data_IF_625825216765
#
_entry.id   IF_625825216765
#
_cell.length_a   1.000
_cell.length_b   1.000
_cell.length_c   1.000
_cell.angle_alpha   90.00
_cell.angle_beta   90.00
_cell.angle_gamma   90.00
#
_symmetry.space_group_name_H-M   'P 1'
#
loop_
_entity.id
_entity.type
_entity.pdbx_description
1 polymer ?
#
# COMPACT_ATOMS: atom_id res chain seq x y z
N UNK A 1 55.87 43.89 8.93
CA UNK A 1 54.98 44.56 8.84
C UNK A 1 53.79 44.63 9.70
N UNK A 2 53.22 44.95 10.75
CA UNK A 2 52.75 44.88 11.68
C UNK A 2 51.60 43.95 11.93
N UNK A 3 51.68 43.47 12.56
CA UNK A 3 50.32 42.01 13.54
C UNK A 3 49.26 42.67 14.42
N UNK A 4 48.56 42.92 14.06
CA UNK A 4 47.33 44.08 15.35
C UNK A 4 46.83 42.62 15.81
N UNK A 5 46.92 42.16 16.89
CA UNK A 5 46.25 40.84 17.72
C UNK A 5 45.16 42.24 18.45
N UNK A 6 44.09 41.19 17.92
CA UNK A 6 42.66 41.49 18.73
C UNK A 6 42.04 40.39 19.82
N UNK A 7 42.16 41.15 21.32
CA UNK A 7 41.73 39.87 22.48
C UNK A 7 40.06 39.74 22.19
N UNK A 8 40.41 38.33 22.36
CA UNK A 8 38.75 37.42 22.32
C UNK A 8 38.62 37.24 23.72
N UNK A 9 37.69 38.22 24.39
CA UNK A 9 37.19 38.48 25.50
C UNK A 9 35.99 36.88 25.62
N UNK A 10 36.68 35.92 26.32
CA UNK A 10 35.58 34.86 27.13
C UNK A 10 34.85 35.34 28.10
N UNK A 11 33.74 34.81 28.05
CA UNK A 11 32.83 35.14 28.74
C UNK A 11 32.22 33.34 29.15
N UNK A 12 32.56 32.65 30.31
CA UNK A 12 32.24 31.97 31.31
C UNK A 12 30.54 31.78 31.66
N UNK A 13 30.35 31.22 31.31
CA UNK A 13 28.66 30.87 31.37
C UNK A 13 28.83 29.80 32.18
N UNK A 14 28.54 29.78 33.51
CA UNK A 14 28.79 28.78 34.77
C UNK A 14 27.22 27.84 34.61
N UNK A 15 27.37 26.29 34.03
CA UNK A 15 26.50 25.68 34.10
C UNK A 15 26.15 24.56 35.39
N UNK A 16 25.06 24.99 36.31
CA UNK A 16 24.90 24.22 37.88
C UNK A 16 24.33 22.87 37.01
N UNK A 17 24.84 21.72 37.21
CA UNK A 17 24.41 20.83 37.37
C UNK A 17 23.57 20.70 38.71
N UNK A 18 22.27 20.64 38.62
CA UNK A 18 21.70 20.13 39.78
C UNK A 18 21.28 18.52 39.51
N UNK A 19 21.76 17.72 39.89
CA UNK A 19 21.32 16.46 40.33
C UNK A 19 20.22 16.13 41.27
N UNK A 20 19.29 15.75 40.97
CA UNK A 20 18.34 15.14 41.42
C UNK A 20 18.12 14.00 41.32
N UNK A 21 18.78 13.06 42.26
CA UNK A 21 18.78 11.90 42.63
C UNK A 21 17.30 11.83 43.91
N UNK A 22 16.20 11.49 43.58
CA UNK A 22 15.28 10.72 44.39
C UNK A 22 13.73 10.28 43.75
N UNK A 23 13.89 9.13 44.45
CA UNK A 23 12.66 8.50 44.71
C UNK A 23 12.15 7.46 43.45
N UNK A 24 12.43 6.16 43.64
CA UNK A 24 11.48 4.96 42.91
C UNK A 24 9.89 5.32 44.27
N UNK A 25 9.10 5.77 42.85
CA UNK A 25 7.41 5.73 43.28
C UNK A 25 6.93 5.78 42.01
N UNK A 26 5.85 5.01 41.80
CA UNK A 26 5.26 4.90 40.90
C UNK A 26 4.53 6.01 40.56
N UNK A 27 5.23 7.04 39.19
CA UNK A 27 4.62 8.30 38.86
C UNK A 27 3.26 7.44 37.78
N UNK A 28 2.36 7.66 37.97
CA UNK A 28 1.35 7.63 36.84
C UNK A 28 1.73 8.55 35.72
N UNK A 29 2.14 8.46 34.86
CA UNK A 29 2.79 9.13 33.48
C UNK A 29 1.40 9.43 33.10
N UNK A 30 1.25 11.19 33.69
CA UNK A 30 0.46 12.21 32.96
C UNK A 30 0.35 12.29 31.67
N UNK A 31 -1.05 11.68 31.67
CA UNK A 31 -1.40 12.06 30.27
C UNK A 31 -1.29 13.32 29.49
N UNK A 32 -0.65 13.26 28.39
CA UNK A 32 -0.06 14.23 27.38
C UNK A 32 -1.29 15.09 27.09
N UNK A 33 -1.54 16.23 27.46
CA UNK A 33 -2.54 16.78 26.73
C UNK A 33 -2.13 18.20 26.52
N UNK A 34 -3.36 19.05 25.56
CA UNK A 34 -3.11 20.42 25.03
C UNK A 34 -2.91 21.37 26.32
N UNK A 35 -2.17 22.45 25.94
CA UNK A 35 -2.76 24.03 27.00
C UNK A 35 -3.95 23.71 27.29
N UNK A 36 -5.01 23.86 26.32
CA UNK A 36 -6.55 23.64 26.60
C UNK A 36 -6.99 22.57 27.33
N UNK A 37 -6.31 21.99 27.63
CA UNK A 37 -6.74 20.87 28.27
C UNK A 37 -7.56 19.69 27.69
N UNK A 38 -7.22 19.48 26.10
CA UNK A 38 -7.62 18.25 25.36
C UNK A 38 -6.50 17.17 25.67
N UNK A 39 -7.38 15.50 25.70
CA UNK A 39 -6.21 14.59 25.51
C UNK A 39 -5.71 14.52 23.86
N UNK A 40 -4.46 14.31 23.94
CA UNK A 40 -3.97 14.07 23.10
C UNK A 40 -3.75 12.41 22.67
N UNK A 41 -4.26 12.12 21.26
CA UNK A 41 -4.12 10.82 20.96
C UNK A 41 -3.13 10.84 19.33
N UNK A 42 -2.00 9.99 19.39
CA UNK A 42 -1.24 9.78 18.79
C UNK A 42 -1.66 8.79 17.53
N UNK A 43 -1.35 8.74 16.25
CA UNK A 43 -1.72 8.25 14.63
C UNK A 43 -0.59 8.28 14.28
N UNK A 44 0.40 6.76 14.00
CA UNK A 44 1.06 6.58 12.97
C UNK A 44 0.56 5.74 11.94
N UNK A 45 1.15 5.72 10.62
CA UNK A 45 0.77 5.31 9.61
C UNK A 45 1.91 5.70 8.28
N UNK A 46 1.63 4.88 7.15
CA UNK A 46 2.79 5.74 5.89
C UNK A 46 1.60 6.24 4.73
N UNK A 47 0.21 6.05 5.20
CA UNK A 47 -0.51 6.93 4.26
C UNK A 47 -1.18 7.44 5.74
N UNK A 48 -1.95 8.21 5.21
CA UNK A 48 -2.32 9.45 3.89
C UNK A 48 -1.07 10.28 3.92
N UNK A 49 -0.95 10.89 2.49
CA UNK A 49 0.20 11.62 2.52
C UNK A 49 0.17 12.93 3.26
N UNK A 50 0.67 13.96 3.70
CA UNK A 50 1.03 14.87 4.69
C UNK A 50 -0.46 16.06 4.42
N UNK A 51 -0.72 16.26 3.22
CA UNK A 51 -1.79 17.11 3.23
C UNK A 51 -3.27 16.75 3.63
N UNK A 52 -3.55 15.75 2.94
CA UNK A 52 -4.53 14.43 3.75
C UNK A 52 -4.85 14.22 5.07
N UNK A 53 -3.71 13.53 5.12
CA UNK A 53 -3.47 13.28 7.24
C UNK A 53 -4.01 15.00 7.55
N UNK A 54 -3.29 16.09 7.79
CA UNK A 54 -3.75 17.39 8.20
C UNK A 54 -4.97 17.33 7.73
N UNK A 55 -5.86 16.91 6.70
CA UNK A 55 -6.94 17.45 6.26
C UNK A 55 -7.84 16.46 7.61
N UNK A 56 -8.04 15.35 7.37
CA UNK A 56 -8.77 14.27 8.33
C UNK A 56 -8.86 14.41 9.71
N UNK A 57 -7.55 14.94 10.24
CA UNK A 57 -7.25 15.30 11.70
C UNK A 57 -7.43 16.81 12.24
N UNK A 58 -7.43 17.55 11.03
CA UNK A 58 -8.02 18.87 11.00
C UNK A 58 -9.66 18.72 11.57
N UNK A 59 -10.20 18.30 10.64
CA UNK A 59 -11.65 17.63 10.73
C UNK A 59 -12.25 17.13 11.90
N UNK A 60 -11.72 16.10 12.57
CA UNK A 60 -11.67 15.92 13.33
C UNK A 60 -11.05 16.16 14.71
N UNK A 61 -10.48 17.18 15.01
CA UNK A 61 -10.01 18.13 15.71
C UNK A 61 -10.81 19.31 16.07
N UNK A 62 -12.08 19.61 14.95
CA UNK A 62 -12.96 20.32 14.99
C UNK A 62 -14.47 19.91 15.33
N UNK A 63 -15.09 18.74 15.20
CA UNK A 63 -15.67 18.09 15.48
C UNK A 63 -15.93 17.66 16.68
N UNK A 64 -15.43 18.13 17.83
CA UNK A 64 -15.26 17.64 19.09
C UNK A 64 -14.27 18.28 19.93
N UNK A 65 -14.81 18.62 21.51
CA UNK A 65 -13.36 19.09 22.24
C UNK A 65 -12.98 18.45 23.15
N UNK A 66 -13.14 16.73 23.11
CA UNK A 66 -12.30 16.48 23.78
C UNK A 66 -10.60 16.09 23.48
N UNK A 67 -10.76 15.98 22.42
CA UNK A 67 -9.65 15.25 22.26
C UNK A 67 -8.74 16.02 21.21
N UNK A 68 -7.26 15.72 20.60
CA UNK A 68 -6.68 16.25 19.47
C UNK A 68 -5.37 15.05 19.18
N UNK A 69 -6.03 14.66 17.64
CA UNK A 69 -4.69 13.82 17.17
C UNK A 69 -3.88 14.18 16.71
N UNK A 70 -2.48 13.89 16.59
CA UNK A 70 -1.82 14.27 16.41
C UNK A 70 -1.03 12.70 15.51
N UNK A 71 -1.08 12.85 13.79
CA UNK A 71 -0.56 11.95 13.06
C UNK A 71 0.86 12.06 12.60
N UNK A 72 1.53 11.38 12.97
CA UNK A 72 3.20 10.68 12.48
C UNK A 72 2.79 9.75 10.96
N UNK A 73 3.44 10.28 10.28
CA UNK A 73 3.66 9.55 8.90
C UNK A 73 5.06 9.04 8.55
N UNK A 74 5.09 7.89 7.95
CA UNK A 74 6.95 7.40 8.06
C UNK A 74 6.83 6.76 6.38
N UNK A 75 7.07 7.83 5.62
CA UNK A 75 7.17 7.60 4.48
C UNK A 75 8.14 6.33 4.11
N UNK A 76 9.28 5.92 4.91
CA UNK A 76 9.81 4.87 4.84
C UNK A 76 10.36 3.93 6.41
N UNK A 77 10.23 2.93 6.19
CA UNK A 77 10.38 1.69 7.46
C UNK A 77 9.42 1.90 8.45
N UNK A 78 8.44 2.19 8.13
CA UNK A 78 7.17 2.28 9.24
C UNK A 78 7.11 1.12 9.78
N UNK A 79 7.08 -0.31 9.32
CA UNK A 79 7.15 -1.28 10.09
C UNK A 79 8.13 -1.69 11.08
N UNK A 80 9.58 -1.28 10.77
CA UNK A 80 10.58 -1.34 11.58
C UNK A 80 10.52 -0.27 12.62
N UNK A 81 10.26 0.92 12.43
CA UNK A 81 10.17 1.68 13.30
C UNK A 81 8.99 1.33 14.41
N UNK A 82 7.72 1.03 14.01
CA UNK A 82 6.65 0.55 14.89
C UNK A 82 6.89 -0.86 15.32
N UNK A 83 7.79 -2.01 14.77
CA UNK A 83 7.93 -2.59 15.76
C UNK A 83 8.79 -2.10 17.09
N UNK A 84 9.96 -1.22 16.73
CA UNK A 84 10.82 -0.96 17.93
C UNK A 84 9.76 -0.17 18.90
N UNK A 85 8.94 0.53 18.41
CA UNK A 85 8.35 1.27 19.27
C UNK A 85 7.08 0.46 20.41
N UNK A 86 6.87 -0.44 20.03
CA UNK A 86 5.75 -1.48 20.06
C UNK A 86 6.68 -1.94 21.31
N UNK A 87 8.17 -3.03 21.15
CA UNK A 87 8.31 -3.34 21.78
C UNK A 87 8.55 -2.87 23.00
N UNK A 88 8.92 -1.56 22.78
CA UNK A 88 9.56 -0.40 23.89
C UNK A 88 8.64 -0.07 24.94
N UNK A 89 7.06 -0.17 24.66
CA UNK A 89 6.23 0.35 25.29
C UNK A 89 6.21 1.78 24.59
N UNK A 90 6.76 2.12 23.60
CA UNK A 90 6.22 3.64 23.42
C UNK A 90 5.73 3.66 22.04
N UNK A 91 5.01 3.03 21.43
CA UNK A 91 3.84 2.70 20.20
C UNK A 91 3.39 3.90 20.37
N UNK A 92 2.14 4.29 19.14
CA UNK A 92 1.03 5.27 19.23
C UNK A 92 0.22 4.74 19.69
N UNK A 93 -1.07 5.23 20.03
CA UNK A 93 -2.53 5.02 20.33
C UNK A 93 -3.40 4.65 19.51
N UNK A 94 -2.81 4.80 18.04
CA UNK A 94 -3.65 4.15 17.02
C UNK A 94 -2.20 4.23 15.66
N UNK A 95 -2.58 3.16 15.54
CA UNK A 95 -1.81 1.79 14.71
C UNK A 95 -2.62 1.83 13.09
N UNK A 96 -2.07 2.37 11.99
CA UNK A 96 -1.88 1.66 10.82
C UNK A 96 -1.47 0.47 10.51
N UNK A 97 -2.46 -0.69 10.25
CA UNK A 97 -1.89 -1.79 9.68
C UNK A 97 -2.41 -2.37 8.26
N UNK A 98 -1.70 -3.13 7.60
CA UNK A 98 -1.62 -3.66 6.07
C UNK A 98 -2.35 -4.75 6.84
N UNK A 99 -2.92 -5.52 5.73
CA UNK A 99 -3.58 -6.91 5.98
C UNK A 99 -2.90 -7.79 6.52
N UNK A 100 -1.37 -8.42 6.00
CA UNK A 100 -0.60 -9.27 6.79
C UNK A 100 0.29 -8.80 8.03
N UNK A 101 -0.51 -7.68 8.73
CA UNK A 101 0.51 -6.68 9.78
C UNK A 101 -0.51 -7.11 11.01
N UNK A 102 -1.94 -7.38 10.45
CA UNK A 102 -2.48 -7.61 11.61
C UNK A 102 -2.96 -9.14 12.54
N UNK A 103 -2.33 -9.46 12.00
CA UNK A 103 -2.06 -11.33 12.60
C UNK A 103 -1.00 -10.88 13.33
N UNK A 104 0.05 -10.59 12.73
CA UNK A 104 1.71 -9.94 13.22
C UNK A 104 1.07 -9.12 14.85
N UNK A 105 0.13 -8.47 15.03
CA UNK A 105 -0.18 -7.14 15.74
C UNK A 105 -1.42 -7.69 16.88
N UNK A 106 -1.80 -8.53 16.38
CA UNK A 106 -3.06 -9.32 17.19
C UNK A 106 -3.11 -9.20 18.90
N UNK A 107 -1.76 -9.80 19.22
CA UNK A 107 -1.75 -9.47 20.69
C UNK A 107 -1.57 -8.08 21.37
N UNK A 108 -0.72 -7.03 20.81
CA UNK A 108 -0.74 -6.01 21.11
C UNK A 108 -1.67 -5.03 20.82
N UNK A 109 -2.50 -5.40 20.19
CA UNK A 109 -3.98 -4.08 19.80
C UNK A 109 -4.93 -4.77 20.58
N UNK A 110 -6.38 -3.78 20.67
CA UNK A 110 -7.10 -4.54 21.34
C UNK A 110 -8.27 -4.55 20.42
N UNK A 111 -9.49 -5.92 20.58
CA UNK A 111 -10.64 -6.36 19.83
C UNK A 111 -11.25 -4.94 20.24
N UNK A 112 -11.56 -4.25 18.35
CA UNK A 112 -12.43 -3.11 18.23
C UNK A 112 -13.82 -3.02 18.60
N UNK A 113 -14.45 -4.41 18.72
CA UNK A 113 -15.81 -4.69 18.31
C UNK A 113 -16.44 -3.64 19.30
N UNK A 114 -16.79 -3.72 20.91
CA UNK A 114 -17.22 -3.01 22.28
C UNK A 114 -17.07 -1.37 21.93
N UNK A 115 -15.50 -1.02 21.51
CA UNK A 115 -15.35 0.15 21.20
C UNK A 115 -16.00 0.80 19.72
N UNK A 116 -15.93 0.34 18.86
CA UNK A 116 -16.76 0.76 17.80
C UNK A 116 -18.37 0.73 17.99
N UNK A 117 -18.68 -0.55 18.57
CA UNK A 117 -20.37 -0.47 19.17
C UNK A 117 -20.86 1.12 20.12
N UNK A 118 -19.61 1.24 20.76
CA UNK A 118 -20.42 2.69 21.28
C UNK A 118 -19.88 3.75 20.41
N UNK A 119 -19.05 4.01 19.60
CA UNK A 119 -18.57 5.40 18.88
C UNK A 119 -19.12 5.05 17.62
N UNK A 120 -19.48 4.12 17.05
CA UNK A 120 -20.20 3.98 15.36
C UNK A 120 -21.52 3.60 15.43
N UNK A 121 -22.22 2.97 16.87
CA UNK A 121 -23.17 2.18 16.60
C UNK A 121 -23.30 0.58 16.34
N UNK A 122 -24.25 -0.06 17.19
CA UNK A 122 -24.41 -1.29 16.47
C UNK A 122 -24.41 -1.62 15.25
N UNK A 123 -24.18 -2.42 14.67
CA UNK A 123 -24.20 -3.05 13.59
C UNK A 123 -23.22 -2.19 12.74
N UNK A 124 -22.13 -1.45 12.53
CA UNK A 124 -21.26 -0.95 12.09
C UNK A 124 -20.67 -1.42 11.15
N UNK A 125 -20.23 -2.74 11.61
CA UNK A 125 -19.98 -3.92 10.43
C UNK A 125 -20.52 -3.52 8.94
N UNK A 126 -21.83 -3.58 9.12
CA UNK A 126 -22.66 -3.79 7.86
C UNK A 126 -22.61 -2.79 6.64
N UNK A 127 -22.17 -1.64 7.33
CA UNK A 127 -21.78 -0.69 6.38
C UNK A 127 -20.37 -1.07 5.90
N UNK A 128 -19.42 -1.56 5.78
CA UNK A 128 -18.39 -2.05 5.34
C UNK A 128 -18.52 -2.87 4.52
N UNK A 129 -17.27 -2.97 3.26
CA UNK A 129 -16.97 -4.20 2.23
C UNK A 129 -16.78 -5.43 2.89
N UNK A 130 -17.36 -6.40 2.84
CA UNK A 130 -17.33 -8.05 3.42
C UNK A 130 -15.95 -8.55 3.49
N UNK A 131 -15.08 -8.38 2.39
CA UNK A 131 -13.82 -8.70 2.45
C UNK A 131 -12.52 -8.01 3.50
N UNK A 132 -13.31 -6.68 3.78
CA UNK A 132 -12.21 -5.73 4.44
C UNK A 132 -12.72 -6.57 6.45
N UNK A 133 -13.84 -6.50 6.20
CA UNK A 133 -14.14 -7.00 7.73
C UNK A 133 -13.53 -8.65 7.85
N UNK A 134 -13.37 -9.46 6.91
CA UNK A 134 -12.99 -10.42 7.02
C UNK A 134 -11.32 -10.39 7.20
N UNK A 135 -10.53 -9.76 6.74
CA UNK A 135 -9.26 -9.69 6.50
C UNK A 135 -8.63 -9.29 8.02
N UNK A 136 -9.71 -8.68 8.10
CA UNK A 136 -9.21 -7.66 9.73
C UNK A 136 -10.13 -8.29 10.64
N UNK A 137 -10.74 -9.17 10.65
CA UNK A 137 -11.03 -10.11 12.14
C UNK A 137 -9.93 -11.73 12.13
N UNK A 138 -9.82 -12.07 13.50
CA UNK A 138 -9.18 -13.23 14.10
C UNK A 138 -9.52 -13.73 14.96
N UNK A 139 -10.52 -15.20 14.85
CA UNK A 139 -10.67 -16.09 16.13
C UNK A 139 -12.14 -15.27 16.09
N UNK A 140 -12.86 -14.58 15.20
CA UNK A 140 -14.14 -13.97 15.94
C UNK A 140 -14.14 -13.05 16.03
N UNK A 141 -12.93 -12.18 16.26
CA UNK A 141 -13.05 -10.66 16.64
C UNK A 141 -12.15 -9.82 16.04
N UNK A 142 -12.69 -8.78 15.86
CA UNK A 142 -12.54 -7.73 15.00
C UNK A 142 -11.10 -6.86 15.52
N UNK A 143 -9.80 -7.06 15.70
CA UNK A 143 -8.30 -6.19 15.54
C UNK A 143 -8.33 -5.21 14.95
N UNK A 144 -8.59 -4.82 13.61
CA UNK A 144 -8.90 -3.29 12.81
C UNK A 144 -9.91 -3.01 12.30
N UNK A 145 -10.01 -1.56 12.19
CA UNK A 145 -11.19 -1.12 11.35
C UNK A 145 -10.79 -1.10 9.67
N UNK A 146 -11.53 -1.39 9.11
CA UNK A 146 -11.01 -1.53 7.71
C UNK A 146 -11.00 -0.05 6.91
N UNK A 147 -10.11 0.98 6.66
CA UNK A 147 -10.38 2.03 5.94
C UNK A 147 -10.21 1.71 4.44
N UNK A 148 -9.40 1.22 3.88
CA UNK A 148 -8.98 1.74 2.31
C UNK A 148 -8.66 0.20 1.73
N UNK A 149 -8.93 -0.05 0.46
CA UNK A 149 -8.29 -1.54 -0.16
C UNK A 149 -7.20 -1.02 -1.50
N UNK A 150 -6.20 -1.59 -1.70
CA UNK A 150 -5.81 -1.42 -2.81
C UNK A 150 -5.58 -2.86 -3.68
N UNK A 151 -5.72 -2.52 -4.56
CA UNK A 151 -5.33 -3.48 -5.75
C UNK A 151 -3.83 -3.57 -6.27
N UNK A 152 -3.47 -4.97 -6.61
CA UNK A 152 -2.15 -5.52 -6.79
C UNK A 152 -2.57 -5.40 -8.54
N UNK A 153 -0.66 -5.05 -8.97
CA UNK A 153 -0.84 -5.39 -10.94
C UNK A 153 -1.92 -4.71 -11.22
N UNK A 154 -1.71 -3.57 -11.33
CA UNK A 154 -2.76 -2.82 -12.56
C UNK A 154 -1.89 -2.43 -13.91
N UNK A 155 -2.66 -2.32 -14.86
CA UNK A 155 -1.83 -1.48 -15.90
C UNK A 155 -2.32 -0.41 -15.74
N UNK A 156 -1.20 0.78 -15.46
CA UNK A 156 -1.38 2.35 -15.49
C UNK A 156 -0.83 2.43 -17.03
N UNK A 157 -1.32 3.59 -17.97
CA UNK A 157 -1.29 4.05 -19.13
C UNK A 157 -1.57 5.54 -19.78
N UNK A 158 -0.46 5.93 -20.49
CA UNK A 158 -0.46 7.23 -21.00
C UNK A 158 -1.50 7.08 -22.16
N UNK A 159 -2.38 7.40 -22.18
CA UNK A 159 -3.50 7.30 -23.28
C UNK A 159 -3.55 7.55 -24.56
N UNK A 160 -2.83 9.32 -24.28
CA UNK A 160 -2.14 10.19 -25.42
C UNK A 160 -1.09 9.64 -26.13
N UNK A 161 -0.29 8.93 -25.26
CA UNK A 161 0.77 8.20 -26.15
C UNK A 161 0.37 6.79 -26.85
N UNK A 162 -0.26 6.28 -26.23
CA UNK A 162 -1.17 4.66 -27.20
C UNK A 162 -1.59 5.16 -28.54
N UNK A 163 -2.60 6.20 -28.30
CA UNK A 163 -3.32 6.87 -29.33
C UNK A 163 -2.34 7.16 -30.66
N UNK A 164 -1.15 7.62 -29.71
CA UNK A 164 -0.12 8.21 -30.95
C UNK A 164 0.27 6.90 -31.90
N UNK A 165 0.42 5.93 -31.23
CA UNK A 165 1.22 4.58 -31.96
C UNK A 165 -0.41 3.87 -32.45
N UNK A 166 -1.10 4.30 -32.36
CA UNK A 166 -2.39 3.20 -32.17
C UNK A 166 -2.68 2.00 -31.66
N UNK A 167 -2.43 2.22 -30.20
CA UNK A 167 -2.66 0.91 -29.54
C UNK A 167 -3.90 1.35 -28.66
N UNK A 168 -4.66 0.02 -28.14
CA UNK A 168 -5.50 0.29 -27.18
C UNK A 168 -4.67 -0.45 -26.20
N UNK A 169 -5.18 -0.25 -25.15
CA UNK A 169 -4.53 -0.92 -23.59
C UNK A 169 -5.16 -2.76 -23.85
N UNK A 170 -4.09 -3.05 -23.50
CA UNK A 170 -4.40 -4.77 -24.07
C UNK A 170 -4.86 -5.29 -22.90
N UNK A 171 -5.57 -6.46 -23.02
CA UNK A 171 -6.50 -7.12 -22.39
C UNK A 171 -5.87 -8.73 -22.44
N UNK A 172 -5.38 -8.86 -23.12
CA UNK A 172 -4.64 -10.15 -23.17
C UNK A 172 -3.31 -10.44 -23.64
N UNK A 173 -2.19 -11.72 -23.45
CA UNK A 173 -0.94 -11.77 -23.69
C UNK A 173 -0.58 -11.43 -25.38
N UNK A 174 -1.71 -12.38 -26.13
CA UNK A 174 -1.65 -11.74 -27.78
C UNK A 174 -1.26 -10.10 -27.97
N UNK A 175 -2.85 -9.39 -27.24
CA UNK A 175 -2.28 -7.99 -27.91
C UNK A 175 -1.41 -7.19 -26.85
N UNK A 176 -0.76 -7.80 -25.91
CA UNK A 176 0.50 -7.29 -25.11
C UNK A 176 1.58 -6.97 -26.10
N UNK A 177 1.90 -8.20 -26.71
CA UNK A 177 2.78 -8.79 -27.20
C UNK A 177 2.72 -7.42 -28.60
N UNK A 178 1.57 -7.45 -29.40
CA UNK A 178 1.24 -6.51 -30.75
C UNK A 178 1.54 -5.32 -30.15
N UNK A 179 1.07 -4.58 -28.90
CA UNK A 179 1.28 -3.33 -28.43
C UNK A 179 2.76 -2.84 -28.46
N UNK A 180 3.25 -4.00 -27.71
CA UNK A 180 5.03 -3.79 -27.45
C UNK A 180 5.55 -3.75 -28.58
N UNK A 181 5.47 -4.45 -29.55
CA UNK A 181 5.61 -4.18 -31.19
C UNK A 181 5.65 -3.28 -31.97
N UNK A 182 4.87 -2.70 -31.60
CA UNK A 182 3.82 -1.74 -32.34
C UNK A 182 4.93 -0.43 -32.28
N UNK A 183 4.89 -0.42 -30.85
CA UNK A 183 5.41 0.55 -29.96
C UNK A 183 6.77 0.56 -30.62
N UNK A 184 7.61 -0.06 -30.66
CA UNK A 184 9.25 -0.88 -30.53
C UNK A 184 9.18 -0.69 -32.12
N UNK A 185 8.24 -0.82 -33.20
CA UNK A 185 8.30 -0.63 -34.37
C UNK A 185 8.33 1.13 -35.07
N UNK A 186 8.21 2.30 -34.19
CA UNK A 186 8.01 3.38 -34.49
C UNK A 186 9.11 4.31 -34.46
N UNK A 187 9.96 3.60 -33.76
CA UNK A 187 11.62 4.02 -33.84
C UNK A 187 11.64 4.68 -32.52
N UNK A 188 10.82 5.25 -32.05
CA UNK A 188 10.82 6.45 -30.46
C UNK A 188 11.18 5.56 -29.62
N UNK A 189 12.42 5.66 -28.67
CA UNK A 189 13.18 5.27 -27.40
C UNK A 189 12.06 5.51 -26.47
N UNK A 190 10.71 5.00 -26.45
CA UNK A 190 10.13 4.60 -25.51
C UNK A 190 9.96 2.87 -25.37
N UNK A 191 10.16 2.90 -23.88
CA UNK A 191 9.63 1.72 -23.20
C UNK A 191 7.95 1.48 -23.26
N UNK A 192 7.63 0.22 -24.33
CA UNK A 192 6.59 0.07 -24.36
C UNK A 192 5.16 -0.64 -22.96
N UNK A 193 6.02 -1.14 -22.44
CA UNK A 193 5.57 -1.68 -21.27
C UNK A 193 6.48 -2.10 -20.28
N UNK A 194 6.57 -1.19 -18.79
CA UNK A 194 7.70 -0.74 -17.79
C UNK A 194 7.29 -1.56 -16.61
N UNK A 195 7.97 -2.40 -16.19
CA UNK A 195 7.92 -3.32 -14.54
C UNK A 195 9.32 -2.82 -14.01
N UNK A 196 8.90 -2.36 -12.74
CA UNK A 196 9.97 -1.93 -11.80
C UNK A 196 10.69 -3.18 -10.52
N UNK A 197 11.08 -3.99 -11.57
CA UNK A 197 11.43 -5.35 -10.97
C UNK A 197 12.75 -5.60 -9.84
N UNK A 198 13.37 -4.26 -10.16
CA UNK A 198 14.32 -4.11 -8.99
C UNK A 198 13.58 -4.17 -7.29
N UNK A 199 12.21 -4.41 -7.29
CA UNK A 199 11.32 -4.05 -5.72
C UNK A 199 10.77 -5.36 -5.99
N UNK A 200 11.46 -6.47 -5.44
CA UNK A 200 10.70 -7.84 -5.31
C UNK A 200 8.99 -7.56 -5.08
N UNK A 201 8.68 -6.64 -4.06
CA UNK A 201 6.94 -7.11 -3.66
C UNK A 201 6.50 -6.61 -4.97
N UNK A 202 6.17 -5.97 -6.19
CA UNK A 202 5.92 -6.18 -7.32
C UNK A 202 5.74 -7.50 -8.32
N UNK A 203 7.18 -7.78 -8.15
CA UNK A 203 7.57 -9.22 -8.64
C UNK A 203 5.97 -10.03 -8.27
N UNK A 204 6.13 -10.34 -6.96
CA UNK A 204 5.10 -10.94 -6.09
C UNK A 204 3.81 -10.44 -6.31
N UNK A 205 3.28 -9.52 -6.24
CA UNK A 205 2.21 -9.21 -6.82
C UNK A 205 1.98 -9.25 -8.24
N UNK A 206 2.23 -9.16 -9.61
CA UNK A 206 2.41 -9.79 -10.54
C UNK A 206 2.13 -11.37 -10.42
N UNK A 207 3.15 -11.92 -10.10
CA UNK A 207 3.10 -13.79 -9.75
C UNK A 207 1.89 -13.69 -9.07
N UNK A 208 1.16 -13.40 -8.23
CA UNK A 208 -0.49 -13.68 -7.79
C UNK A 208 -1.32 -13.20 -8.04
N UNK A 209 -0.57 -12.21 -9.73
CA UNK A 209 -2.37 -12.10 -10.67
C UNK A 209 -1.85 -13.24 -11.11
N UNK A 210 -0.84 -13.55 -12.10
CA UNK A 210 -0.59 -14.78 -13.28
C UNK A 210 -1.51 -16.35 -12.39
N UNK A 211 -0.68 -16.20 -10.67
CA UNK A 211 -1.08 -17.72 -10.63
C UNK A 211 -2.89 -17.50 -10.73
N UNK A 212 -3.45 -16.98 -10.62
CA UNK A 212 -4.80 -16.61 -10.26
C UNK A 212 -5.28 -17.09 -11.85
N UNK A 213 -4.64 -16.54 -12.91
CA UNK A 213 -4.81 -16.73 -14.55
C UNK A 213 -4.53 -18.16 -14.90
N UNK A 214 -3.44 -18.69 -14.31
CA UNK A 214 -2.99 -20.23 -14.10
C UNK A 214 -4.07 -21.10 -14.46
N UNK A 215 -4.44 -21.37 -12.65
CA UNK A 215 -5.38 -21.83 -12.14
C UNK A 215 -5.97 -20.93 -10.90
N UNK A 216 -7.19 -20.05 -10.71
CA UNK A 216 -8.02 -19.81 -10.09
C UNK A 216 -7.83 -20.73 -8.58
N UNK A 217 -7.18 -19.82 -7.66
CA UNK A 217 -7.54 -20.06 -6.18
C UNK A 217 -6.56 -21.15 -5.62
N UNK A 218 -5.55 -21.33 -6.77
CA UNK A 218 -4.76 -22.56 -6.45
C UNK A 218 -3.54 -21.64 -5.59
N UNK A 219 -2.96 -20.77 -5.61
CA UNK A 219 -1.69 -20.56 -4.55
C UNK A 219 -2.26 -20.09 -3.33
N UNK A 220 -3.86 -20.15 -2.88
CA UNK A 220 -4.54 -19.72 -1.93
C UNK A 220 -4.55 -21.25 -0.74
N UNK A 221 -4.24 -22.52 -1.84
CA UNK A 221 -4.36 -23.73 -1.10
C UNK A 221 -2.84 -23.63 -0.96
N UNK A 222 -1.86 -23.44 -1.65
CA UNK A 222 -0.66 -23.63 -1.23
C UNK A 222 -0.06 -22.58 -0.17
N UNK A 223 -0.79 -21.39 -0.13
CA UNK A 223 -0.15 -20.27 1.36
C UNK A 223 -1.01 -21.02 2.54
N UNK A 224 -2.04 -22.24 2.53
CA UNK A 224 -2.99 -23.02 3.21
C UNK A 224 -2.11 -23.99 3.68
N UNK A 225 -1.60 -24.65 2.85
CA UNK A 225 -0.15 -25.55 2.95
C UNK A 225 -1.05 -27.15 2.42
N UNK A 226 -2.44 -26.60 1.63
CA UNK A 226 -2.73 -28.00 1.07
C UNK A 226 -2.45 -28.48 0.05
N UNK A 227 -1.48 -27.52 -0.41
CA UNK A 227 -0.72 -27.90 -2.08
C UNK A 227 0.41 -27.64 -1.51
N UNK A 228 1.21 -27.62 -2.94
CA UNK A 228 2.86 -26.98 -2.73
C UNK A 228 3.37 -26.18 -4.12
N UNK A 229 4.49 -25.50 -3.75
CA UNK A 229 4.89 -24.80 -4.64
C UNK A 229 5.65 -25.10 -5.51
N UNK A 230 6.15 -26.66 -5.94
CA UNK A 230 6.29 -27.53 -6.92
C UNK A 230 5.47 -27.90 -7.65
N UNK A 231 3.82 -27.86 -7.30
CA UNK A 231 2.91 -28.43 -7.96
C UNK A 231 2.70 -27.65 -9.34
N UNK A 232 2.25 -28.54 -10.92
CA UNK A 232 2.48 -27.89 -12.10
C UNK A 232 1.77 -26.94 -11.97
N UNK A 233 0.65 -25.96 -11.12
CA UNK A 233 -0.26 -24.86 -11.58
C UNK A 233 0.95 -24.16 -11.43
N UNK A 234 1.44 -24.01 -10.03
CA UNK A 234 2.73 -23.07 -9.58
C UNK A 234 3.86 -23.31 -10.61
N UNK A 235 4.54 -23.87 -11.02
CA UNK A 235 5.64 -24.37 -12.28
C UNK A 235 5.35 -23.67 -13.58
N UNK A 236 3.85 -23.78 -13.71
CA UNK A 236 3.43 -22.75 -15.45
C UNK A 236 3.17 -21.94 -14.92
N UNK A 237 2.91 -20.83 -13.44
CA UNK A 237 2.73 -20.04 -13.32
C UNK A 237 4.44 -19.05 -13.29
N UNK A 238 5.17 -19.85 -12.73
CA UNK A 238 6.57 -19.17 -13.22
C UNK A 238 7.37 -19.35 -14.02
N UNK A 239 6.80 -20.16 -15.40
CA UNK A 239 7.23 -20.58 -16.18
C UNK A 239 6.61 -19.17 -17.41
N UNK A 240 5.34 -18.67 -17.62
CA UNK A 240 4.71 -17.69 -17.71
C UNK A 240 5.32 -16.36 -17.35
N UNK A 241 5.64 -16.18 -16.20
CA UNK A 241 6.85 -14.96 -15.24
C UNK A 241 7.78 -15.02 -16.20
N UNK A 242 8.69 -16.19 -16.37
CA UNK A 242 10.19 -16.30 -17.03
C UNK A 242 10.01 -15.73 -18.61
N UNK A 243 9.18 -15.96 -19.25
CA UNK A 243 8.46 -16.34 -20.48
C UNK A 243 8.46 -14.42 -20.85
N UNK A 244 7.94 -14.01 -19.86
CA UNK A 244 7.53 -12.63 -20.11
C UNK A 244 9.36 -11.31 -20.38
N UNK A 245 10.21 -12.04 -19.49
CA UNK A 245 11.08 -11.63 -19.63
C UNK A 245 11.73 -12.01 -21.15
N UNK A 246 12.12 -12.93 -21.00
CA UNK A 246 12.37 -13.97 -22.32
C UNK A 246 12.17 -13.33 -23.65
N UNK A 247 10.47 -13.10 -23.69
CA UNK A 247 9.96 -12.87 -24.62
C UNK A 247 10.04 -11.07 -24.90
N UNK A 248 10.68 -10.62 -24.40
CA UNK A 248 10.95 -9.48 -23.94
C UNK A 248 9.32 -8.02 -24.00
N UNK A 249 8.42 -8.92 -23.36
CA UNK A 249 7.44 -8.37 -23.08
C UNK A 249 7.54 -6.71 -21.71
N UNK A 250 8.50 -7.09 -20.85
CA UNK A 250 8.75 -6.29 -19.84
C UNK A 250 10.15 -5.78 -20.78
N UNK A 251 10.62 -4.41 -20.44
CA UNK A 251 11.46 -3.78 -21.04
C UNK A 251 12.94 -4.59 -20.56
N UNK A 252 14.23 -4.61 -21.21
CA UNK A 252 15.19 -4.78 -20.70
C UNK A 252 15.78 -4.22 -20.00
N UNK A 253 16.97 -4.50 -18.32
CA UNK A 253 16.95 -3.70 -16.94
C UNK A 253 15.98 -3.81 -16.39
N UNK A 254 14.06 -4.42 -16.70
CA UNK A 254 13.56 -4.25 -15.65
C UNK A 254 13.96 -4.69 -14.46
N UNK A 255 15.16 -6.00 -14.04
CA UNK A 255 15.28 -5.84 -12.70
C UNK A 255 16.24 -5.29 -11.95
N UNK A 256 16.76 -3.97 -13.00
CA UNK A 256 17.52 -2.63 -12.42
C UNK A 256 17.20 -1.78 -12.04
N UNK A 257 15.87 -1.69 -12.34
CA UNK A 257 14.58 -0.50 -12.25
C UNK A 257 14.27 -0.53 -10.99
N UNK A 258 14.24 0.28 -10.36
CA UNK A 258 13.35 1.00 -9.21
C UNK A 258 11.65 1.13 -9.51
N UNK A 259 10.55 0.65 -8.87
CA UNK A 259 9.32 0.94 -8.72
C UNK A 259 9.27 2.60 -8.95
N UNK A 260 9.71 3.09 -7.38
CA UNK A 260 9.06 4.75 -7.46
C UNK A 260 10.08 5.48 -7.83
N UNK A 261 11.45 5.14 -7.58
CA UNK A 261 12.82 6.11 -8.00
C UNK A 261 12.65 6.35 -9.45
N UNK A 262 12.95 5.45 -10.55
CA UNK A 262 13.35 5.02 -11.24
C UNK A 262 12.06 5.45 -12.53
N UNK A 263 11.26 4.28 -12.03
CA UNK A 263 10.10 3.84 -13.29
C UNK A 263 9.05 5.21 -13.02
N UNK A 264 8.22 5.45 -11.65
CA UNK A 264 7.37 6.59 -11.57
C UNK A 264 7.75 7.74 -12.08
N UNK A 265 9.51 8.19 -12.25
CA UNK A 265 9.50 9.11 -13.38
C UNK A 265 10.07 8.62 -14.49
N UNK A 266 10.33 7.65 -15.08
CA UNK A 266 9.84 7.07 -16.34
C UNK A 266 8.70 7.51 -17.22
N UNK A 267 7.92 6.72 -16.34
CA UNK A 267 6.47 6.97 -16.84
C UNK A 267 5.72 8.43 -17.11
N UNK A 268 6.28 9.77 -16.14
CA UNK A 268 6.02 10.76 -16.18
C UNK A 268 6.41 11.97 -17.15
N UNK A 269 7.54 11.24 -16.87
CA UNK A 269 8.78 12.02 -18.36
C UNK A 269 8.80 11.23 -19.60
N UNK A 270 7.09 10.60 -19.89
CA UNK A 270 7.19 9.97 -21.22
C UNK A 270 8.32 9.17 -22.08
N UNK A 271 8.61 8.24 -21.17
CA UNK A 271 10.01 7.75 -21.45
C UNK A 271 8.85 6.24 -21.76
N UNK A 272 8.02 5.73 -20.97
CA UNK A 272 7.08 4.82 -20.86
C UNK A 272 6.22 4.79 -20.97
N UNK A 273 5.20 4.41 -22.32
CA UNK A 273 3.72 4.24 -22.50
C UNK A 273 2.88 3.04 -21.69
N UNK A 274 3.25 2.30 -21.17
CA UNK A 274 2.74 1.37 -19.71
C UNK A 274 3.39 1.25 -19.03
N UNK A 275 2.56 1.17 -17.65
CA UNK A 275 3.82 0.37 -16.27
C UNK A 275 2.87 -0.29 -15.52
N UNK A 276 3.14 -1.36 -14.97
CA UNK A 276 2.83 -1.86 -13.82
C UNK A 276 2.86 -1.82 -12.87
N UNK A 277 1.75 -0.99 -12.09
CA UNK A 277 1.90 -0.52 -11.01
C UNK A 277 0.23 -0.77 -10.33
N UNK A 278 0.49 -0.84 -8.74
CA UNK A 278 -0.88 -1.01 -8.01
C UNK A 278 -2.31 0.09 -8.35
N UNK A 279 -3.28 -0.85 -7.33
CA UNK A 279 -4.48 0.75 -7.97
C UNK A 279 -4.19 1.87 -6.96
N UNK A 280 -3.09 2.26 -6.16
CA UNK A 280 -3.01 3.70 -5.36
C UNK A 280 -2.36 4.35 -6.44
N UNK A 281 -2.10 4.40 -7.18
CA UNK A 281 -1.66 5.18 -8.60
C UNK A 281 -2.44 5.63 -8.78
N UNK A 282 -3.97 5.39 -8.69
CA UNK A 282 -4.76 6.05 -9.40
C UNK A 282 -5.03 8.01 -9.07
N UNK A 283 -4.43 8.10 -8.15
CA UNK A 283 -4.11 9.12 -7.26
C UNK A 283 -3.43 10.04 -8.41
N UNK A 284 -2.28 10.08 -8.46
CA UNK A 284 -1.58 10.74 -9.86
C UNK A 284 -2.18 10.79 -11.33
N UNK A 285 -3.49 10.55 -11.61
CA UNK A 285 -4.00 10.97 -12.27
C UNK A 285 -5.09 11.92 -12.25
N UNK A 286 -5.59 12.48 -10.86
CA UNK A 286 -6.00 13.87 -10.76
C UNK A 286 -5.61 15.11 -11.55
N UNK A 287 -6.12 15.92 -11.81
CA UNK A 287 -5.94 17.74 -12.29
C UNK A 287 -4.82 17.89 -11.38
N UNK A 288 -5.21 17.98 -9.68
CA UNK A 288 -3.88 18.73 -9.20
C UNK A 288 -2.13 17.94 -9.24
N UNK A 289 -2.63 16.52 -9.08
CA UNK A 289 -1.05 15.98 -9.17
C UNK A 289 -0.89 16.19 -10.67
N UNK A 290 -1.38 15.80 -11.92
CA UNK A 290 -1.08 16.29 -13.20
C UNK A 290 -0.17 17.18 -13.26
N UNK A 291 -1.08 18.49 -13.03
CA UNK A 291 -0.49 19.67 -12.88
C UNK A 291 0.53 20.36 -12.18
N UNK A 292 0.40 19.97 -10.92
CA UNK A 292 1.42 20.56 -9.70
C UNK A 292 2.67 19.47 -9.25
N UNK A 293 2.85 18.20 -9.20
CA UNK A 293 3.81 17.47 -9.06
C UNK A 293 3.89 17.19 -10.74
N UNK A 294 3.54 16.22 -12.01
CA UNK A 294 3.83 15.42 -13.22
C UNK A 294 4.16 17.14 -13.97
N UNK A 295 3.32 17.55 -13.82
CA UNK A 295 3.50 18.74 -15.53
C UNK A 295 3.29 18.52 -16.38
N UNK A 296 2.13 16.93 -16.59
CA UNK A 296 1.91 16.12 -17.80
C UNK A 296 0.22 16.78 -17.66
N UNK A 297 0.16 16.80 -19.79
CA UNK A 297 -1.10 17.04 -20.12
C UNK A 297 -1.78 15.79 -20.84
N UNK A 298 -1.41 14.92 -20.74
CA UNK A 298 -1.74 13.84 -21.32
C UNK A 298 -3.06 13.55 -20.47
N UNK A 299 -3.60 12.15 -21.36
CA UNK A 299 -4.68 11.85 -20.90
C UNK A 299 -4.11 10.38 -20.13
N UNK A 300 -4.69 9.84 -18.92
CA UNK A 300 -3.99 8.70 -18.37
C UNK A 300 -5.06 7.10 -17.77
N UNK A 301 -4.81 6.62 -17.78
CA UNK A 301 -6.00 5.59 -17.39
C UNK A 301 -5.33 4.40 -17.12
N UNK A 302 -6.21 3.59 -16.09
CA UNK A 302 -6.08 1.91 -15.59
C UNK A 302 -6.69 1.10 -16.21
N UNK A 303 -5.87 -0.07 -16.03
CA UNK A 303 -7.13 -1.13 -16.60
C UNK A 303 -6.41 -2.53 -15.70
N UNK A 304 -7.39 -3.63 -15.31
CA UNK A 304 -6.59 -4.64 -14.35
C UNK A 304 -5.34 -5.18 -15.60
N UNK A 305 -4.74 -5.83 -15.27
CA UNK A 305 -3.62 -6.67 -15.62
C UNK A 305 -3.70 -7.57 -16.75
N UNK A 306 -3.60 -7.55 -17.99
CA UNK A 306 -3.65 -8.13 -19.02
C UNK A 306 -4.00 -9.58 -18.62
N UNK A 307 -4.74 -10.91 -19.19
CA UNK A 307 -4.34 -12.19 -18.76
C UNK A 307 -2.70 -12.34 -19.69
N UNK A 308 -1.66 -12.62 -19.46
CA UNK A 308 -0.21 -12.78 -19.69
C UNK A 308 -0.45 -14.80 -19.70
N UNK A 309 -1.75 -14.90 -19.00
CA UNK A 309 -1.29 -16.57 -18.95
C UNK A 309 -2.23 -17.74 -19.83
N UNK A 310 -2.37 -16.70 -21.23
CA UNK A 310 -3.56 -17.10 -22.17
C UNK A 310 -4.77 -17.25 -22.28
N UNK A 311 -5.62 -16.88 -21.30
CA UNK A 311 -6.82 -16.64 -20.86
C UNK A 311 -7.53 -15.41 -21.21
N UNK A 312 -9.06 -15.76 -21.00
CA UNK A 312 -9.60 -14.69 -20.91
C UNK A 312 -9.85 -13.43 -19.38
N UNK A 313 -9.61 -14.12 -18.48
CA UNK A 313 -9.92 -14.06 -17.23
C UNK A 313 -9.21 -13.04 -16.70
N UNK A 314 -9.44 -11.61 -16.10
CA UNK A 314 -8.61 -10.84 -15.33
C UNK A 314 -8.64 -10.51 -13.66
N UNK A 315 -8.14 -11.80 -13.42
CA UNK A 315 -9.00 -11.35 -11.47
C UNK A 315 -8.04 -10.53 -11.26
N UNK A 316 -9.00 -9.91 -10.57
CA UNK A 316 -8.84 -8.59 -9.30
C UNK A 316 -8.09 -9.40 -8.34
N UNK A 317 -7.34 -8.74 -7.29
CA UNK A 317 -6.12 -9.59 -6.15
C UNK A 317 -6.32 -7.95 -5.17
N UNK A 318 -7.19 -8.01 -4.56
CA UNK A 318 -6.94 -6.95 -3.59
C UNK A 318 -6.68 -7.11 -2.02
N UNK A 319 -6.26 -5.89 -1.34
CA UNK A 319 -6.71 -6.30 0.06
C UNK A 319 -6.47 -5.08 0.77
N UNK A 320 -6.99 -5.09 1.86
CA UNK A 320 -6.69 -3.89 3.39
C UNK A 320 -4.97 -3.38 2.94
N UNK A 321 -5.39 -2.41 2.82
CA UNK A 321 -4.31 -1.69 2.44
C UNK A 321 -3.38 -0.90 3.82
N UNK A 322 -4.90 -0.01 4.00
CA UNK A 322 -5.10 0.65 5.16
C UNK A 322 -6.16 0.02 6.52
N UNK A 323 -5.64 -0.14 7.65
CA UNK A 323 -6.65 -0.60 8.60
C UNK A 323 -5.88 0.19 9.61
N UNK A 324 -7.01 0.70 10.64
CA UNK A 324 -6.86 1.31 11.73
C UNK A 324 -7.31 0.33 13.01
N UNK A 325 -5.81 0.06 14.03
CA UNK A 325 -6.11 -0.52 15.42
C UNK A 325 -5.29 0.30 16.49
N UNK A 326 -6.23 0.09 17.53
CA UNK A 326 -6.16 0.47 19.08
C UNK A 326 -4.95 -0.01 19.86
N UNK A 327 -3.83 0.21 19.62
CA UNK A 327 -2.97 0.13 21.16
C UNK A 327 -3.43 -0.48 22.36
N UNK A 328 -3.22 -1.70 22.80
CA UNK A 328 -3.75 -2.54 24.21
C UNK A 328 -3.06 -1.56 25.14
N UNK A 329 -1.98 -1.07 25.03
CA UNK A 329 -1.12 -0.64 26.02
C UNK A 329 -1.66 1.36 25.68
N UNK A 330 -2.60 1.70 24.85
CA UNK A 330 -2.75 3.11 25.11
C UNK A 330 -3.66 3.28 26.41
N UNK A 331 -3.40 4.49 26.98
CA UNK A 331 -4.63 5.09 28.08
C UNK A 331 -6.00 5.12 27.75
N UNK A 332 -5.61 5.68 26.09
CA UNK A 332 -6.78 6.60 25.37
C UNK A 332 -7.64 6.11 24.44
N UNK A 333 -7.29 4.52 24.76
CA UNK A 333 -8.57 3.87 23.76
C UNK A 333 -9.96 4.29 23.34
N UNK A 334 -10.65 5.05 24.36
CA UNK A 334 -12.15 5.18 23.70
C UNK A 334 -11.77 6.29 23.12
N UNK A 335 -10.76 7.48 23.22
CA UNK A 335 -10.34 8.14 22.08
C UNK A 335 -9.90 8.47 21.01
N UNK A 336 -8.93 7.12 20.92
CA UNK A 336 -8.64 6.33 19.66
C UNK A 336 -9.27 5.66 18.70
N UNK A 337 -10.44 4.83 19.57
CA UNK A 337 -11.62 4.28 19.02
C UNK A 337 -12.95 5.68 18.27
N UNK A 338 -12.54 6.85 18.91
CA UNK A 338 -13.69 7.70 18.14
C UNK A 338 -13.20 8.41 17.34
N UNK A 339 -11.73 8.47 17.03
CA UNK A 339 -11.19 8.75 15.55
C UNK A 339 -11.04 7.95 14.75
N UNK A 340 -10.81 6.65 15.08
CA UNK A 340 -11.05 5.41 14.12
C UNK A 340 -12.36 5.78 13.61
N UNK A 341 -13.77 5.48 14.70
CA UNK A 341 -14.65 5.14 13.57
C UNK A 341 -15.31 6.69 12.92
N UNK A 342 -14.29 7.95 13.15
CA UNK A 342 -14.64 9.45 12.26
C UNK A 342 -13.82 9.13 11.23
N UNK A 343 -12.58 8.34 11.31
CA UNK A 343 -11.86 8.21 9.99
C UNK A 343 -12.58 6.95 9.14
N UNK A 344 -13.33 6.16 10.11
CA UNK A 344 -13.56 4.81 8.89
C UNK A 344 -14.95 4.83 8.42
N UNK A 345 -15.81 6.11 8.70
CA UNK A 345 -17.22 6.07 7.94
C UNK A 345 -17.52 8.03 8.22
N UNK A 346 -18.09 8.44 7.64
CA UNK A 346 -18.88 9.75 7.42
C UNK A 346 -17.95 10.60 6.89
N UNK A 347 -17.86 12.14 7.09
CA UNK A 347 -16.99 13.02 7.34
C UNK A 347 -15.74 12.56 6.74
N UNK A 348 -15.10 12.01 7.97
CA UNK A 348 -13.25 11.55 7.92
C UNK A 348 -13.03 10.90 7.15
N UNK A 349 -13.62 9.63 6.31
CA UNK A 349 -13.70 8.37 5.13
C UNK A 349 -13.98 9.25 4.10
N UNK A 350 -14.62 10.62 3.45
CA UNK A 350 -14.98 10.91 2.56
C UNK A 350 -13.68 11.84 2.31
N UNK A 351 -13.27 12.79 3.15
CA UNK A 351 -12.32 13.89 3.25
C UNK A 351 -11.24 12.72 2.99
N UNK A 352 -10.32 11.88 3.43
CA UNK A 352 -9.35 10.24 3.14
C UNK A 352 -9.81 9.85 1.94
N UNK A 353 -10.81 9.68 1.55
CA UNK A 353 -10.96 8.94 0.39
C UNK A 353 -10.63 9.80 -0.98
N UNK A 354 -11.30 11.20 -0.87
CA UNK A 354 -10.78 12.52 -1.63
C UNK A 354 -9.31 12.27 -2.35
N UNK A 355 -8.22 11.84 -1.85
CA UNK A 355 -7.04 11.40 -2.45
C UNK A 355 -6.61 10.87 -3.34
N UNK A 356 -8.09 9.68 -3.64
CA UNK A 356 -7.99 8.91 -4.98
C UNK A 356 -6.78 7.52 -4.31
N UNK A 357 -6.05 7.73 -3.76
CA UNK A 357 -4.94 7.05 -3.18
C UNK A 357 -5.55 5.17 -2.93
N UNK A 358 -7.09 5.11 -2.74
CA UNK A 358 -7.49 3.77 -2.09
C UNK A 358 -8.55 3.98 -2.29
N UNK A 359 -9.48 2.33 -3.08
CA UNK A 359 -10.85 2.54 -2.87
C UNK A 359 -11.31 2.30 -1.33
N UNK A 360 -12.39 2.96 -0.51
CA UNK A 360 -13.19 2.86 0.20
C UNK A 360 -13.21 1.44 0.91
N UNK A 361 -13.31 1.40 2.46
CA UNK A 361 -13.74 -0.03 3.36
C UNK A 361 -15.00 0.31 3.30
N UNK A 362 -15.79 1.09 3.34
CA UNK A 362 -17.41 1.19 3.99
C UNK A 362 -17.85 1.61 2.75
N UNK A 363 -18.90 0.98 2.52
CA UNK A 363 -19.97 0.59 1.06
C UNK A 363 -20.16 2.71 1.24
N UNK A 364 -20.80 3.11 0.14
CA UNK A 364 -21.38 4.22 0.05
C UNK A 364 -21.13 5.50 0.10
N UNK A 365 -19.86 5.85 0.19
CA UNK A 365 -18.38 6.62 0.11
C UNK A 365 -19.07 7.60 -0.99
N UNK A 366 -19.50 9.10 -0.29
CA UNK A 366 -19.46 9.93 -2.04
C UNK A 366 -17.87 10.69 -1.54
N UNK A 367 -17.75 10.31 -3.60
CA UNK A 367 -15.88 10.54 -3.57
C UNK A 367 -16.52 11.70 -4.58
N UNK A 368 -15.82 13.08 -4.68
CA UNK A 368 -16.43 13.69 -6.06
C UNK A 368 -15.38 13.51 -6.97
N UNK A 369 -15.17 12.41 -7.87
CA UNK A 369 -14.37 12.22 -9.37
C UNK A 369 -14.48 13.22 -10.46
N UNK A 370 -15.88 13.79 -10.45
CA UNK A 370 -15.83 14.94 -11.18
C UNK A 370 -15.05 15.72 -11.17
N UNK A 371 -15.08 16.79 -10.02
CA UNK A 371 -13.71 17.80 -9.76
C UNK A 371 -12.51 17.18 -10.03
N UNK A 372 -11.82 16.00 -9.83
CA UNK A 372 -10.77 15.67 -9.41
C UNK A 372 -10.31 14.95 -11.03
N UNK A 373 -10.69 14.97 -12.15
CA UNK A 373 -10.31 14.00 -13.22
C UNK A 373 -10.51 15.23 -14.21
N UNK A 374 -9.54 15.61 -15.35
CA UNK A 374 -9.72 16.17 -16.44
C UNK A 374 -10.67 15.91 -17.80
N UNK A 375 -10.39 14.49 -18.02
CA UNK A 375 -11.39 13.73 -18.79
C UNK A 375 -12.05 12.89 -18.57
N UNK A 376 -13.30 12.73 -19.28
CA UNK A 376 -14.18 11.66 -19.02
C UNK A 376 -13.23 10.22 -19.14
N UNK A 377 -12.66 9.65 -19.47
CA UNK A 377 -11.50 8.70 -20.09
C UNK A 377 -10.94 8.63 -18.59
N UNK A 378 -10.47 9.78 -17.54
CA UNK A 378 -10.07 9.42 -16.45
C UNK A 378 -10.99 9.00 -15.62
N UNK A 379 -12.10 9.59 -15.71
CA UNK A 379 -13.40 9.33 -14.52
C UNK A 379 -13.47 7.80 -14.73
N UNK A 380 -13.52 7.39 -15.95
CA UNK A 380 -14.44 6.39 -16.22
C UNK A 380 -13.14 4.86 -15.79
N UNK A 381 -11.91 5.49 -16.15
CA UNK A 381 -10.78 4.20 -15.83
C UNK A 381 -11.18 4.36 -13.84
N UNK A 382 -11.36 5.73 -13.57
CA UNK A 382 -11.15 5.51 -11.76
C UNK A 382 -12.55 4.54 -11.28
N UNK A 383 -13.82 4.85 -12.18
CA UNK A 383 -14.63 4.52 -11.69
C UNK A 383 -14.53 2.82 -11.82
N UNK A 384 -14.22 2.56 -13.04
CA UNK A 384 -13.67 1.29 -13.51
C UNK A 384 -12.98 0.53 -12.62
N UNK A 385 -11.63 1.01 -12.16
CA UNK A 385 -10.87 0.50 -10.75
C UNK A 385 -11.29 0.16 -9.51
N UNK A 386 -12.18 1.37 -9.21
CA UNK A 386 -13.64 1.40 -7.42
C UNK A 386 -14.42 -0.15 -7.72
N UNK A 387 -14.90 -0.53 -9.05
CA UNK A 387 -15.63 -1.51 -9.62
C UNK A 387 -15.20 -2.87 -9.69
N UNK A 388 -13.74 -3.12 -10.08
CA UNK A 388 -12.97 -4.18 -10.14
C UNK A 388 -12.39 -4.30 -8.60
N UNK A 389 -11.91 -3.61 -7.91
CA UNK A 389 -11.51 -3.92 -6.62
C UNK A 389 -12.83 -4.14 -5.95
N UNK A 390 -13.70 -3.73 -6.01
CA UNK A 390 -15.05 -4.79 -5.49
C UNK A 390 -15.15 -6.30 -5.77
N UNK A 391 -14.76 -6.80 -6.72
CA UNK A 391 -14.82 -7.95 -7.50
C UNK A 391 -13.46 -8.61 -7.30
N UNK A 392 -12.84 -8.50 -5.88
CA UNK A 392 -11.48 -9.21 -6.09
C UNK A 392 -11.94 -10.38 -5.19
N UNK A 393 -10.68 -11.09 -5.79
CA UNK A 393 -11.18 -12.89 -5.80
C UNK A 393 -9.89 -13.49 -4.56
N UNK A 394 -9.18 -12.67 -4.16
CA UNK A 394 -8.40 -13.28 -3.45
C UNK A 394 -7.71 -11.67 -2.93
N UNK A 395 -6.74 -12.32 -1.70
CA UNK A 395 -5.96 -10.88 -0.66
C UNK A 395 -4.56 -11.05 -1.29
N UNK A 396 -4.24 -9.90 -0.95
CA UNK A 396 -2.71 -9.61 -1.78
C UNK A 396 -1.72 -10.44 -1.08
N UNK A 397 -2.03 -10.75 0.31
CA UNK A 397 -0.70 -11.04 1.01
C UNK A 397 0.13 -12.38 1.45
N UNK A 398 1.46 -12.73 0.92
CA UNK A 398 2.05 -13.57 2.14
C UNK A 398 1.91 -13.48 3.24
N UNK A 399 1.89 -13.59 4.19
CA UNK A 399 1.76 -13.47 5.62
C UNK A 399 2.99 -13.35 6.62
N UNK A 400 3.65 -14.55 5.89
CA UNK A 400 4.80 -14.94 6.34
C UNK A 400 5.79 -14.38 5.33
N UNK A 401 6.55 -13.25 6.23
CA UNK A 401 7.91 -12.14 5.76
C UNK A 401 8.89 -13.08 5.35
N UNK A 402 9.58 -14.07 5.82
CA UNK A 402 10.19 -14.85 5.45
C UNK A 402 10.10 -15.58 4.00
N UNK A 403 8.60 -16.10 4.03
CA UNK A 403 8.52 -16.99 2.88
C UNK A 403 8.88 -15.93 1.72
N UNK A 404 7.80 -14.79 2.11
CA UNK A 404 7.60 -13.44 1.06
C UNK A 404 8.92 -13.57 0.46
N UNK A 405 10.19 -12.75 1.03
CA UNK A 405 11.20 -12.61 0.66
C UNK A 405 12.21 -13.94 -0.23
N UNK A 406 11.93 -14.84 0.46
CA UNK A 406 12.49 -16.13 -0.46
C UNK A 406 11.57 -16.05 -1.73
N UNK A 407 10.45 -15.76 -1.79
CA UNK A 407 9.30 -15.89 -2.99
C UNK A 407 10.25 -14.52 -4.28
N UNK A 408 10.08 -13.14 -3.72
CA UNK A 408 10.68 -12.76 -4.06
C UNK A 408 11.96 -12.58 -5.14
N UNK A 409 13.33 -13.31 -4.32
CA UNK A 409 14.09 -13.55 -4.47
C UNK A 409 14.21 -14.76 -5.51
N UNK A 410 13.66 -15.63 -5.56
CA UNK A 410 13.62 -16.67 -6.26
C UNK A 410 12.61 -15.86 -7.74
N UNK A 411 11.64 -15.56 -8.05
CA UNK A 411 11.01 -14.77 -9.19
C UNK A 411 12.28 -14.11 -9.83
N UNK A 412 12.95 -12.95 -9.28
CA UNK A 412 14.36 -12.72 -9.49
C UNK A 412 15.04 -13.44 -10.74
N UNK A 413 15.24 -14.36 -9.92
CA UNK A 413 16.23 -15.52 -10.57
C UNK A 413 15.46 -16.37 -11.37
N UNK A 414 14.28 -16.39 -11.69
CA UNK A 414 13.46 -17.10 -12.86
C UNK A 414 13.39 -16.04 -13.58
N UNK A 415 13.53 -14.99 -13.53
CA UNK A 415 13.36 -13.88 -14.11
C UNK A 415 15.10 -13.63 -15.14
N UNK A 416 16.15 -14.07 -14.71
CA UNK A 416 17.18 -13.99 -15.02
C UNK A 416 17.21 -15.60 -15.82
N UNK A 417 16.60 -16.73 -15.86
CA UNK A 417 16.45 -17.56 -16.77
C UNK A 417 16.85 -18.71 -15.76
N UNK A 418 16.98 -19.07 -14.54
CA UNK A 418 17.17 -20.28 -13.34
C UNK A 418 15.56 -21.22 -14.27
N UNK A 419 15.39 -22.38 -13.65
CA UNK A 419 14.50 -23.07 -13.85
C UNK A 419 13.42 -23.37 -12.64
N UNK A 420 12.47 -22.74 -13.59
CA UNK A 420 11.29 -22.10 -12.55
C UNK A 420 11.27 -23.20 -11.37
N UNK A 421 11.19 -25.06 -11.47
CA UNK A 421 10.49 -26.22 -10.59
C UNK A 421 11.63 -25.55 -9.42
N UNK A 422 13.17 -25.67 -10.16
CA UNK A 422 14.44 -25.73 -8.97
C UNK A 422 14.37 -24.11 -7.80
N UNK A 423 13.82 -23.62 -8.89
CA UNK A 423 13.62 -22.33 -7.60
C UNK A 423 12.35 -22.13 -7.08
N UNK A 424 11.06 -22.70 -7.65
CA UNK A 424 10.43 -22.66 -6.46
C UNK A 424 10.25 -24.02 -5.10
N UNK A 425 11.21 -25.17 -5.53
CA UNK A 425 11.36 -26.04 -4.40
C UNK A 425 12.85 -25.40 -3.45
N UNK A 426 13.06 -24.77 -3.48
CA UNK A 426 13.64 -23.39 -2.80
C UNK A 426 12.70 -22.59 -1.48
N UNK A 427 11.58 -22.29 -2.27
CA UNK A 427 10.49 -21.89 -1.97
C UNK A 427 9.69 -22.34 -0.70
N UNK A 428 9.56 -23.84 -1.45
CA UNK A 428 8.70 -25.17 -0.86
C UNK A 428 9.74 -25.32 0.32
N UNK A 429 10.80 -25.59 0.32
CA UNK A 429 11.90 -25.97 1.61
C UNK A 429 11.88 -24.77 2.74
N UNK A 430 11.22 -23.12 2.04
CA UNK A 430 11.38 -22.34 3.53
C UNK A 430 9.83 -22.33 3.64
N UNK A 431 8.77 -22.86 3.16
CA UNK A 431 7.88 -22.72 3.73
C UNK A 431 7.42 -24.35 4.74
N UNK A 432 8.37 -25.32 4.45
CA UNK A 432 7.85 -26.65 5.25
C UNK A 432 8.76 -26.17 6.55
N UNK A 433 9.76 -25.35 6.70
CA UNK A 433 10.72 -24.68 7.76
C UNK A 433 9.93 -23.55 8.60
N UNK A 434 8.79 -22.91 7.85
CA UNK A 434 8.67 -22.29 8.84
C UNK A 434 7.08 -22.55 9.75
N UNK A 435 6.63 -24.31 9.09
CA UNK A 435 5.83 -25.00 10.04
C UNK A 435 5.83 -25.38 11.28
N UNK A 436 7.82 -25.77 11.28
CA UNK A 436 8.45 -26.59 12.30
C UNK A 436 8.48 -25.32 13.47
#
# INVERSE_FOLDING_TARGET
MKFKKTKVLAAASVLTLSALLAACGGEDEKQATTKDGKTIISWWGWAPQPEAGKAVVDAFNKSQDKYVVEFKRYSEDYEKQLQVAMLSGKGPDIIGLKEPMIQQYKDRVVPVDSYMDKAAGKGWKDKFVELGIDQTTIDGKQYAVPIGFTGQAYLMYNKTMLDKYGVTPPKNYKETVDAVKKIKASGDKVIPLMLGAKDAWIDIDVYNVLSHQVAPGYIQKVLSGEAKWTDDEMVKTAQVWQDLFKDKVFQEGALGLATYNDGMNQFFDKKAAMWVIGSWEAHSMTTAEKKDKWKIKDELGFTPLPNLAGGTEQPIIASIDMALAVNKESKQQEGAAEFVAFMSQGEGQEVYMGEFEMAPGIKDVKIDSDAAFTSEGEKESYKMLNETLSKAVASRGIRDTKLNDILGKELQNIATGQNPKEALQRVQDAADQSKK
#
